data_IF_050425638043
#
_entry.id   IF_050425638043
#
_cell.length_a   1.000
_cell.length_b   1.000
_cell.length_c   1.000
_cell.angle_alpha   90.00
_cell.angle_beta   90.00
_cell.angle_gamma   90.00
#
_symmetry.space_group_name_H-M   'P 1'
#
loop_
_entity.id
_entity.type
_entity.pdbx_description
1 polymer ?
#
# COMPACT_ATOMS: atom_id res chain seq x y z
N UNK A 1 -31.90 -29.80 18.32
CA UNK A 1 -30.96 -29.96 17.15
C UNK A 1 -30.33 -28.97 17.12
N UNK A 2 -28.39 -29.21 17.93
CA UNK A 2 -27.35 -28.04 17.61
C UNK A 2 -26.63 -28.51 16.43
N UNK A 3 -26.43 -27.19 15.87
CA UNK A 3 -26.04 -27.26 14.71
C UNK A 3 -24.35 -27.34 15.04
N UNK A 4 -24.01 -28.73 14.16
CA UNK A 4 -22.45 -28.95 13.99
C UNK A 4 -21.53 -27.78 13.77
N UNK A 5 -20.76 -27.11 14.56
CA UNK A 5 -19.73 -26.27 14.19
C UNK A 5 -19.27 -26.77 12.92
N UNK A 6 -18.85 -26.09 12.24
CA UNK A 6 -17.78 -26.33 11.11
C UNK A 6 -16.63 -26.26 11.49
N UNK A 7 -15.75 -27.04 12.24
CA UNK A 7 -14.21 -27.77 12.34
C UNK A 7 -13.90 -26.97 10.69
N UNK A 8 -13.37 -25.97 11.00
CA UNK A 8 -12.69 -25.44 9.89
C UNK A 8 -11.31 -25.42 10.16
N UNK A 9 -10.74 -26.99 8.99
CA UNK A 9 -9.82 -27.05 9.25
C UNK A 9 -8.73 -25.71 9.60
N UNK A 10 -7.42 -25.33 10.25
CA UNK A 10 -6.51 -24.27 10.15
C UNK A 10 -6.25 -24.04 8.90
N UNK A 11 -6.92 -23.17 7.97
CA UNK A 11 -6.19 -23.07 7.04
C UNK A 11 -5.10 -21.83 7.08
N UNK A 12 -3.84 -22.76 6.38
CA UNK A 12 -3.15 -21.67 6.29
C UNK A 12 -3.30 -20.19 5.70
N UNK A 13 -2.96 -19.35 7.14
CA UNK A 13 -3.24 -18.00 6.72
C UNK A 13 -2.74 -17.61 5.44
N UNK A 14 -2.70 -16.21 4.77
CA UNK A 14 -2.35 -15.80 3.49
C UNK A 14 -0.71 -16.14 3.49
N UNK A 15 -0.32 -15.68 4.66
CA UNK A 15 0.59 -15.18 4.64
C UNK A 15 1.86 -16.18 4.73
N UNK A 16 1.18 -17.48 5.67
CA UNK A 16 1.60 -18.60 5.33
C UNK A 16 1.69 -20.04 4.23
N UNK A 17 0.04 -19.36 3.55
CA UNK A 17 0.34 -20.52 2.43
C UNK A 17 1.30 -19.77 0.93
N UNK A 18 1.57 -18.25 0.93
CA UNK A 18 2.11 -17.61 -0.23
C UNK A 18 3.22 -16.87 -0.11
N UNK A 19 3.80 -17.06 1.36
CA UNK A 19 4.86 -16.14 1.89
C UNK A 19 4.93 -14.74 1.34
N UNK A 20 6.22 -14.26 1.01
CA UNK A 20 7.12 -12.82 0.46
C UNK A 20 6.10 -12.61 -0.89
N UNK A 21 5.83 -11.64 -1.29
CA UNK A 21 5.05 -11.11 -2.50
C UNK A 21 6.34 -10.48 -3.20
N UNK A 22 6.04 -10.74 -4.80
CA UNK A 22 7.28 -9.78 -5.64
C UNK A 22 6.20 -9.03 -6.82
N UNK A 23 6.96 -8.46 -7.75
CA UNK A 23 6.20 -8.53 -9.04
C UNK A 23 6.81 -8.96 -10.49
N UNK A 24 6.13 -9.59 -11.29
CA UNK A 24 6.88 -10.49 -12.27
C UNK A 24 5.57 -9.97 -13.57
N UNK A 25 6.30 -9.02 -14.42
CA UNK A 25 5.67 -8.22 -15.57
C UNK A 25 4.47 -7.19 -14.61
N UNK A 26 3.70 -7.26 -15.16
CA UNK A 26 2.22 -6.69 -14.55
C UNK A 26 1.25 -7.18 -13.33
N UNK A 27 2.16 -8.71 -12.98
CA UNK A 27 1.71 -9.53 -11.63
C UNK A 27 2.09 -9.10 -10.85
N UNK A 28 1.50 -9.11 -9.79
CA UNK A 28 1.55 -9.48 -7.97
C UNK A 28 1.74 -11.06 -8.01
N UNK A 29 2.99 -11.79 -7.76
CA UNK A 29 3.06 -12.78 -7.67
C UNK A 29 3.04 -13.45 -5.89
N UNK A 30 2.86 -14.62 -5.77
CA UNK A 30 3.57 -15.26 -4.42
C UNK A 30 5.01 -15.82 -4.44
N UNK A 31 5.11 -16.20 -3.54
CA UNK A 31 6.45 -17.00 -3.40
C UNK A 31 6.69 -18.35 -3.78
N UNK A 32 5.54 -18.68 -4.65
CA UNK A 32 5.74 -19.77 -5.44
C UNK A 32 5.70 -19.60 -7.44
N UNK A 33 5.56 -18.62 -6.92
CA UNK A 33 5.49 -17.42 -8.76
C UNK A 33 4.18 -17.96 -9.10
N UNK A 34 2.78 -17.80 -8.37
CA UNK A 34 1.52 -18.01 -8.78
C UNK A 34 0.93 -16.31 -8.68
N UNK A 35 0.20 -15.94 -9.71
CA UNK A 35 -0.48 -14.72 -9.22
C UNK A 35 -1.14 -14.55 -8.31
N UNK A 36 -1.29 -13.41 -7.30
CA UNK A 36 -1.61 -13.36 -6.26
C UNK A 36 -2.73 -11.98 -6.22
N UNK A 37 -3.71 -12.04 -5.90
CA UNK A 37 -4.36 -11.01 -5.62
C UNK A 37 -4.78 -10.43 -3.89
N UNK A 38 -4.54 -9.31 -3.73
CA UNK A 38 -4.56 -8.67 -2.50
C UNK A 38 -6.36 -8.10 -2.37
N UNK A 39 -7.08 -8.56 -1.55
CA UNK A 39 -8.29 -8.32 -0.81
C UNK A 39 -8.47 -7.68 -0.26
N UNK A 40 -8.99 -6.42 0.69
CA UNK A 40 -8.75 -5.97 2.13
C UNK A 40 -9.41 -4.88 2.17
N UNK A 41 -8.91 -4.30 2.93
CA UNK A 41 -9.95 -3.03 3.72
C UNK A 41 -8.98 -1.65 4.04
N UNK A 42 -8.84 -0.63 3.81
CA UNK A 42 -7.75 0.28 4.53
C UNK A 42 -8.37 0.98 5.85
N UNK A 43 -8.07 1.37 6.75
CA UNK A 43 -8.68 1.93 7.90
C UNK A 43 -8.91 3.54 6.96
N UNK A 44 -9.62 3.76 7.63
CA UNK A 44 -9.99 6.18 7.50
C UNK A 44 -8.36 6.29 8.15
N UNK A 45 -7.99 7.90 8.02
CA UNK A 45 -6.98 8.28 8.74
C UNK A 45 -6.56 7.81 10.12
N UNK A 46 -5.60 7.16 10.54
CA UNK A 46 -5.03 6.48 11.74
C UNK A 46 -4.65 7.57 12.81
N UNK A 47 -4.99 8.68 12.50
CA UNK A 47 -4.60 10.34 13.19
C UNK A 47 -6.14 10.24 13.49
N UNK A 48 -7.18 9.91 13.18
CA UNK A 48 -8.73 10.13 13.65
C UNK A 48 -8.96 9.52 14.62
N UNK A 49 -10.10 9.92 15.33
CA UNK A 49 -10.60 8.98 16.26
C UNK A 49 -11.58 7.61 15.72
N UNK A 50 -12.24 8.08 14.39
CA UNK A 50 -12.70 7.49 13.37
C UNK A 50 -12.10 6.23 12.75
N UNK A 51 -10.72 6.51 12.32
CA UNK A 51 -9.82 5.30 12.15
C UNK A 51 -8.93 4.85 12.95
N UNK A 52 -8.34 5.75 14.10
CA UNK A 52 -7.60 4.65 15.02
C UNK A 52 -8.69 3.73 15.94
N UNK A 53 -9.54 3.72 16.41
CA UNK A 53 -10.07 2.61 17.03
C UNK A 53 -10.11 1.23 16.41
N UNK A 54 -10.36 1.16 14.98
CA UNK A 54 -10.27 -0.09 14.21
C UNK A 54 -9.23 -0.74 14.11
N UNK A 55 -8.17 0.03 14.16
CA UNK A 55 -6.53 -0.18 14.35
C UNK A 55 -6.36 -1.43 15.52
N UNK A 56 -7.07 -2.45 15.38
CA UNK A 56 -6.71 -3.29 16.61
C UNK A 56 -7.17 -4.94 16.04
N UNK A 57 -6.33 -5.81 17.04
CA UNK A 57 -6.55 -7.25 16.30
C UNK A 57 -7.73 -7.56 16.47
N UNK A 58 -8.56 -7.56 17.08
CA UNK A 58 -9.76 -8.17 17.02
C UNK A 58 -10.99 -7.72 15.62
N UNK A 59 -10.42 -6.44 15.43
CA UNK A 59 -11.27 -6.00 14.23
C UNK A 59 -10.62 -6.64 12.56
N UNK A 60 -8.95 -6.52 13.08
CA UNK A 60 -8.31 -7.70 11.90
C UNK A 60 -8.77 -9.04 11.81
N UNK A 61 -9.13 -9.25 12.69
CA UNK A 61 -9.25 -10.74 13.38
C UNK A 61 -10.63 -10.88 12.26
N UNK A 62 -11.46 -10.00 12.82
CA UNK A 62 -13.04 -10.07 12.14
C UNK A 62 -12.91 -10.14 10.43
N UNK A 63 -12.11 -8.98 9.91
CA UNK A 63 -11.79 -8.70 8.46
C UNK A 63 -11.55 -10.04 8.12
N UNK A 64 -10.54 -10.57 8.56
CA UNK A 64 -9.94 -11.88 7.78
C UNK A 64 -11.06 -13.18 8.17
N UNK A 65 -11.59 -13.35 8.85
CA UNK A 65 -12.32 -14.44 9.34
C UNK A 65 -13.62 -14.57 8.49
N UNK A 66 -14.52 -13.40 9.03
CA UNK A 66 -15.63 -13.57 8.54
C UNK A 66 -16.22 -12.64 7.37
N UNK A 67 -15.26 -12.09 6.76
CA UNK A 67 -15.42 -11.46 5.05
C UNK A 67 -14.26 -11.60 4.25
N UNK A 68 -13.30 -12.80 4.66
CA UNK A 68 -12.32 -13.20 3.98
C UNK A 68 -11.33 -12.24 3.52
N UNK A 69 -10.51 -11.37 4.00
CA UNK A 69 -9.96 -10.81 3.87
C UNK A 69 -8.61 -10.92 3.91
N UNK A 70 -7.91 -10.65 3.16
CA UNK A 70 -6.01 -10.72 3.28
C UNK A 70 -4.98 -10.13 3.62
N UNK A 71 -5.68 -8.88 3.48
CA UNK A 71 -4.88 -7.69 3.56
C UNK A 71 -5.35 -6.63 4.63
N UNK A 72 -4.78 -5.84 4.98
CA UNK A 72 -5.26 -4.53 5.34
C UNK A 72 -4.59 -3.42 5.18
N UNK A 73 -4.68 -2.25 4.86
CA UNK A 73 -4.01 -1.00 4.46
C UNK A 73 -4.45 0.56 5.97
N UNK A 74 -2.88 0.56 6.45
CA UNK A 74 -2.97 1.79 7.15
C UNK A 74 -2.32 2.99 6.75
N UNK A 75 -3.76 3.72 6.54
CA UNK A 75 -3.94 5.43 6.19
C UNK A 75 -3.24 6.45 6.83
N UNK A 76 -1.92 6.53 7.14
CA UNK A 76 -1.36 8.07 7.81
C UNK A 76 -1.40 8.68 7.19
N UNK A 77 -2.05 10.10 7.54
CA UNK A 77 -2.58 11.46 6.72
C UNK A 77 -1.48 11.82 7.08
N UNK A 78 -0.78 13.08 6.14
CA UNK A 78 0.33 13.80 6.13
C UNK A 78 0.43 14.70 6.78
N UNK A 79 -0.88 15.37 6.15
CA UNK A 79 -1.07 16.93 6.04
C UNK A 79 -2.23 17.39 6.59
N UNK A 80 -3.36 16.42 6.90
CA UNK A 80 -4.36 16.90 7.83
C UNK A 80 -4.50 16.86 9.23
N UNK A 81 -5.48 17.26 9.54
CA UNK A 81 -5.63 17.73 11.08
C UNK A 81 -4.90 16.27 12.10
N UNK A 82 -3.91 16.41 12.54
CA UNK A 82 -3.08 15.53 13.36
C UNK A 82 -2.24 14.34 12.23
N UNK A 83 -2.20 15.02 11.50
CA UNK A 83 -1.33 14.52 10.58
C UNK A 83 0.31 14.58 10.76
N UNK A 84 0.93 13.55 10.35
CA UNK A 84 2.14 13.29 10.52
C UNK A 84 3.08 14.66 10.59
N UNK A 85 2.56 15.17 9.76
CA UNK A 85 3.56 16.20 9.05
C UNK A 85 2.68 17.55 9.37
N UNK A 86 1.21 17.29 10.06
CA UNK A 86 0.89 18.44 10.62
C UNK A 86 -0.24 18.47 12.14
N UNK A 87 0.86 18.49 12.79
CA UNK A 87 0.54 18.88 14.53
C UNK A 87 0.51 17.63 14.96
N UNK A 88 0.32 16.52 14.25
CA UNK A 88 -0.11 14.99 14.55
C UNK A 88 1.13 14.31 15.60
N UNK A 89 1.03 13.99 16.58
CA UNK A 89 2.07 13.20 17.73
C UNK A 89 2.65 12.03 16.45
N UNK A 90 3.93 12.19 15.85
CA UNK A 90 4.58 11.18 14.83
C UNK A 90 4.84 10.01 16.26
N UNK A 91 5.19 10.11 16.82
CA UNK A 91 5.34 8.40 17.80
C UNK A 91 4.60 7.89 17.83
N UNK A 92 3.38 8.31 18.22
CA UNK A 92 2.07 7.62 18.25
C UNK A 92 1.56 7.01 17.11
N UNK A 93 1.37 7.85 15.38
CA UNK A 93 1.18 7.44 14.72
C UNK A 93 1.89 6.62 14.41
N UNK A 94 3.24 6.44 14.60
CA UNK A 94 4.03 5.46 14.49
C UNK A 94 4.28 4.10 15.18
N UNK A 95 3.68 4.34 16.73
CA UNK A 95 2.97 3.38 17.47
C UNK A 95 1.98 2.39 16.89
N UNK A 96 0.89 3.54 16.28
CA UNK A 96 -0.71 2.90 15.90
C UNK A 96 0.18 2.05 13.81
N UNK A 97 0.93 2.57 13.29
CA UNK A 97 1.29 1.28 12.19
C UNK A 97 1.84 0.61 12.31
N UNK A 98 3.16 0.20 13.93
CA UNK A 98 4.13 -0.58 14.00
C UNK A 98 2.38 -1.78 14.54
N UNK A 99 1.98 -1.29 15.70
CA UNK A 99 0.34 -1.91 15.82
C UNK A 99 -0.02 -2.31 15.26
N UNK A 100 -0.25 -2.12 13.83
CA UNK A 100 -1.48 -2.60 13.07
C UNK A 100 -0.72 -3.49 12.01
N UNK A 101 1.35 -3.40 11.62
CA UNK A 101 1.53 -4.16 11.45
C UNK A 101 1.65 -5.52 11.72
N UNK A 102 1.79 -5.30 13.67
CA UNK A 102 1.72 -6.60 14.38
C UNK A 102 0.44 -7.52 14.50
N UNK A 103 -0.38 -7.00 14.64
CA UNK A 103 -1.40 -7.16 14.04
C UNK A 103 -1.91 -8.42 13.15
N UNK A 104 -1.69 -7.52 12.04
CA UNK A 104 -1.43 -8.43 10.60
C UNK A 104 -0.49 -9.34 10.38
N UNK A 105 0.68 -9.52 11.09
CA UNK A 105 1.76 -10.41 11.74
C UNK A 105 0.87 -11.87 12.05
N UNK A 106 0.93 -11.62 13.29
CA UNK A 106 0.29 -12.26 13.97
C UNK A 106 -0.85 -12.83 13.66
N UNK A 107 -1.40 -12.38 12.77
CA UNK A 107 -2.70 -13.01 11.85
C UNK A 107 -2.29 -13.03 10.79
N UNK A 108 -1.52 -13.22 10.13
CA UNK A 108 -0.56 -14.09 9.00
C UNK A 108 -1.82 -12.97 7.75
N UNK A 109 -1.91 -12.17 7.43
CA UNK A 109 -2.38 -11.15 6.50
C UNK A 109 -1.27 -10.22 6.46
N UNK A 110 -1.30 -10.01 5.26
CA UNK A 110 -0.41 -8.92 4.43
C UNK A 110 -0.60 -7.19 5.22
N UNK A 111 0.02 -6.35 4.87
CA UNK A 111 -0.10 -4.91 5.68
C UNK A 111 0.35 -3.94 4.38
N UNK A 112 -0.27 -3.26 4.05
CA UNK A 112 0.30 -1.75 3.47
C UNK A 112 0.27 -0.39 4.34
N UNK A 113 1.69 0.19 4.47
CA UNK A 113 2.27 0.83 5.22
C UNK A 113 1.71 1.90 3.94
N UNK A 114 0.85 2.79 4.50
CA UNK A 114 0.38 4.21 3.41
C UNK A 114 0.77 5.32 4.04
N UNK A 115 1.70 6.12 3.26
CA UNK A 115 2.06 7.07 3.28
C UNK A 115 1.18 8.29 2.76
N UNK A 116 0.23 8.43 3.54
CA UNK A 116 -1.61 9.10 2.68
C UNK A 116 -1.38 10.67 2.67
N UNK A 117 -0.31 11.10 1.44
CA UNK A 117 -0.59 12.42 1.04
C UNK A 117 -2.01 12.55 0.19
N UNK A 118 -2.63 13.91 0.71
CA UNK A 118 -3.88 13.92 -0.04
C UNK A 118 -3.75 15.46 -0.13
N UNK A 119 -4.38 15.93 0.52
CA UNK A 119 -4.36 17.63 0.54
C UNK A 119 -2.77 18.41 0.03
N UNK A 120 -1.73 17.57 0.67
CA UNK A 120 -0.99 18.37 0.31
C UNK A 120 -0.23 18.42 -1.39
N UNK A 121 -0.86 17.38 -1.93
CA UNK A 121 -1.00 17.26 -3.53
C UNK A 121 0.58 16.62 -4.08
N UNK A 122 1.67 17.52 -4.03
CA UNK A 122 2.54 17.25 -4.18
C UNK A 122 3.37 16.16 -3.07
N UNK A 123 3.92 14.86 -3.48
CA UNK A 123 4.63 14.21 -2.34
C UNK A 123 6.14 14.91 -2.38
N UNK A 124 6.55 15.88 -2.77
CA UNK A 124 7.98 16.19 -2.51
C UNK A 124 7.66 17.49 -1.59
N UNK A 125 6.80 18.10 -1.02
CA UNK A 125 6.79 18.79 0.33
C UNK A 125 6.70 18.26 1.28
N UNK A 126 6.58 16.96 1.56
CA UNK A 126 6.85 15.97 2.74
C UNK A 126 8.06 14.83 2.35
N UNK A 127 9.12 15.22 1.17
CA UNK A 127 10.15 14.65 1.22
C UNK A 127 11.07 14.11 2.22
N UNK A 128 11.47 15.46 3.27
CA UNK A 128 12.46 14.75 4.02
C UNK A 128 11.49 13.84 4.88
N UNK A 129 10.53 14.16 5.53
CA UNK A 129 9.95 13.18 6.55
C UNK A 129 9.45 12.05 6.28
N UNK A 130 8.88 11.81 4.82
CA UNK A 130 8.74 10.57 3.86
C UNK A 130 10.52 9.76 4.19
N UNK A 131 10.93 10.38 3.97
CA UNK A 131 12.69 9.41 3.75
C UNK A 131 12.88 9.02 5.28
N UNK A 132 12.67 10.15 6.02
CA UNK A 132 13.02 9.49 7.34
C UNK A 132 11.83 8.35 8.20
N UNK A 133 10.57 8.64 7.61
CA UNK A 133 9.60 7.28 7.86
C UNK A 133 9.95 6.15 7.19
N UNK A 134 10.34 6.17 5.79
CA UNK A 134 10.14 4.96 5.20
C UNK A 134 11.76 4.43 5.87
N UNK A 135 12.88 5.16 5.90
CA UNK A 135 13.90 4.46 6.34
C UNK A 135 13.41 3.43 7.43
N UNK A 136 13.18 4.08 8.34
CA UNK A 136 12.52 3.71 9.94
C UNK A 136 11.77 2.72 9.64
N UNK A 137 10.83 2.59 8.98
CA UNK A 137 10.06 1.34 8.61
C UNK A 137 10.48 -0.01 7.81
N UNK A 138 11.42 0.71 7.09
CA UNK A 138 12.07 -0.34 6.10
C UNK A 138 13.35 -1.14 6.70
N UNK A 139 14.04 -0.49 8.09
CA UNK A 139 14.91 -1.06 8.99
C UNK A 139 14.48 -2.41 9.57
N UNK A 140 13.36 -1.73 10.29
CA UNK A 140 12.55 -2.51 11.30
C UNK A 140 11.58 -3.67 10.33
N UNK A 141 11.74 -3.74 9.79
CA UNK A 141 10.52 -4.91 8.60
C UNK A 141 11.19 -5.61 7.56
N UNK A 142 12.20 -5.03 7.26
CA UNK A 142 12.98 -5.80 6.05
C UNK A 142 13.28 -7.39 5.66
N UNK A 143 12.87 -7.83 7.35
CA UNK A 143 12.59 -9.03 7.56
C UNK A 143 11.23 -9.88 6.76
N UNK A 144 10.24 -9.26 7.56
CA UNK A 144 8.79 -9.22 7.80
C UNK A 144 8.05 -9.38 5.61
N UNK A 145 7.64 -10.56 5.87
CA UNK A 145 7.29 -10.98 4.30
C UNK A 145 5.92 -10.50 3.81
N UNK A 146 5.23 -9.93 4.67
CA UNK A 146 4.12 -9.33 4.57
C UNK A 146 3.69 -8.23 4.74
N UNK A 147 4.54 -7.09 4.52
CA UNK A 147 4.68 -5.55 4.77
C UNK A 147 4.91 -5.11 3.25
N UNK A 148 4.23 -4.31 2.64
CA UNK A 148 3.90 -3.44 1.54
C UNK A 148 4.07 -2.24 2.03
N UNK A 149 4.78 -1.42 0.81
CA UNK A 149 4.93 0.27 1.23
C UNK A 149 4.62 0.81 0.21
N UNK A 150 3.54 1.41 0.45
CA UNK A 150 2.61 2.69 -0.72
C UNK A 150 3.01 4.11 -0.32
N UNK A 151 3.88 4.66 -0.74
CA UNK A 151 4.66 5.89 -1.25
C UNK A 151 4.57 7.28 -0.91
N UNK A 152 3.08 6.93 -1.64
CA UNK A 152 2.64 8.27 -1.84
C UNK A 152 0.78 8.05 -2.38
N UNK A 153 -0.05 8.40 -1.59
CA UNK A 153 -1.61 8.07 -1.69
C UNK A 153 -1.87 8.58 -2.95
N UNK A 154 -2.31 9.42 -3.30
CA UNK A 154 -2.93 10.33 -4.11
C UNK A 154 -2.49 11.98 -4.53
N UNK A 155 -1.26 11.75 -5.07
CA UNK A 155 -0.58 12.70 -6.11
C UNK A 155 -1.68 13.58 -6.64
N UNK A 156 -1.95 14.97 -6.04
CA UNK A 156 -2.78 16.03 -7.31
C UNK A 156 -2.07 17.05 -7.34
N UNK A 157 -2.66 17.69 -8.27
CA UNK A 157 -1.81 19.12 -8.86
C UNK A 157 -0.16 19.00 -9.17
N UNK A 158 0.10 17.83 -9.13
CA UNK A 158 1.70 17.95 -9.66
C UNK A 158 1.52 16.79 -10.88
N UNK A 159 2.52 17.40 -11.80
CA UNK A 159 3.51 16.41 -12.70
C UNK A 159 3.45 14.92 -12.78
N UNK A 160 3.23 13.93 -13.74
CA UNK A 160 4.38 12.65 -13.32
C UNK A 160 5.63 12.91 -13.01
N UNK A 161 6.75 13.96 -13.64
CA UNK A 161 7.52 13.97 -13.65
C UNK A 161 7.93 14.00 -11.63
N UNK A 162 7.41 15.17 -11.47
CA UNK A 162 7.52 15.45 -9.95
C UNK A 162 7.38 14.01 -9.10
N UNK A 163 6.59 13.27 -9.48
CA UNK A 163 6.18 12.52 -8.81
C UNK A 163 7.03 11.32 -8.54
N UNK A 164 7.59 10.83 -9.96
CA UNK A 164 8.59 10.23 -10.26
C UNK A 164 10.31 10.50 -9.98
N UNK A 165 10.42 11.83 -9.63
CA UNK A 165 11.48 12.08 -8.98
C UNK A 165 11.52 11.92 -7.47
N UNK A 166 10.32 12.09 -6.07
CA UNK A 166 9.99 11.68 -5.23
C UNK A 166 10.42 10.11 -5.14
N UNK A 167 9.63 9.39 -6.03
CA UNK A 167 9.62 8.05 -5.63
C UNK A 167 10.64 7.40 -5.92
N UNK A 168 11.62 7.58 -6.88
CA UNK A 168 13.03 7.12 -6.83
C UNK A 168 13.86 7.75 -5.93
N UNK A 169 13.76 8.49 -4.75
CA UNK A 169 14.33 8.62 -3.75
C UNK A 169 13.86 8.43 -2.97
N UNK A 170 12.77 7.89 -2.47
CA UNK A 170 11.93 6.67 -1.56
C UNK A 170 12.19 5.62 -1.87
N UNK A 171 12.15 5.19 -2.95
CA UNK A 171 12.62 3.82 -3.50
C UNK A 171 14.19 3.60 -3.16
N UNK A 172 15.19 4.42 -3.01
CA UNK A 172 16.47 4.26 -3.14
C UNK A 172 16.67 3.97 -1.51
N UNK A 173 15.88 4.49 -0.42
CA UNK A 173 15.53 4.83 1.00
C UNK A 173 15.06 3.34 1.78
N UNK A 174 14.35 3.23 1.01
CA UNK A 174 13.67 1.50 0.97
C UNK A 174 14.53 0.33 0.53
N UNK A 175 14.90 0.39 -0.92
CA UNK A 175 16.20 -0.58 -1.17
C UNK A 175 17.30 -0.51 -0.44
N UNK A 176 17.68 0.63 0.33
CA UNK A 176 19.06 0.37 1.29
C UNK A 176 19.09 -0.90 2.36
N UNK A 177 17.68 -0.92 2.85
CA UNK A 177 17.22 -1.87 3.76
C UNK A 177 16.43 -3.23 3.17
N UNK A 178 15.42 -3.09 2.14
CA UNK A 178 14.98 -3.88 1.68
C UNK A 178 14.60 -3.97 0.20
N UNK A 179 15.51 -4.90 -0.04
CA UNK A 179 16.15 -5.14 -1.55
C UNK A 179 14.59 -5.98 -2.57
N UNK A 180 14.19 -6.32 -1.70
CA UNK A 180 12.91 -7.13 -2.43
C UNK A 180 11.57 -6.28 -2.30
N UNK A 181 11.28 -5.54 -1.05
CA UNK A 181 9.99 -4.82 -0.58
C UNK A 181 9.21 -4.70 -1.81
N UNK A 182 7.91 -5.27 -1.70
CA UNK A 182 6.69 -4.36 -2.74
C UNK A 182 6.57 -3.24 -2.35
N UNK A 183 7.05 -2.05 -3.51
CA UNK A 183 6.56 -0.72 -3.38
C UNK A 183 5.21 -0.19 -4.36
N UNK A 184 4.44 0.42 -3.76
CA UNK A 184 2.92 0.96 -4.69
C UNK A 184 3.66 2.53 -4.78
N UNK A 185 3.20 2.95 -5.48
CA UNK A 185 3.18 4.28 -5.83
C UNK A 185 2.08 5.06 -6.35
N UNK A 186 1.97 6.56 -5.70
CA UNK A 186 0.79 6.91 -6.26
C UNK A 186 1.05 8.03 -7.83
N UNK A 187 -0.02 7.96 -8.50
CA UNK A 187 0.17 8.50 -10.01
C UNK A 187 -0.54 9.69 -9.97
N UNK A 188 -0.86 10.93 -10.94
CA UNK A 188 -1.36 11.71 -10.85
C UNK A 188 -2.77 11.64 -10.83
N UNK A 189 -3.55 12.89 -10.63
CA UNK A 189 -4.81 12.89 -10.72
C UNK A 189 -5.17 11.76 -9.63
N UNK A 190 -4.82 12.07 -8.30
CA UNK A 190 -5.99 10.97 -6.97
C UNK A 190 -5.22 9.76 -7.66
N UNK A 191 -4.36 9.56 -8.07
CA UNK A 191 -3.66 8.08 -8.53
C UNK A 191 -4.87 8.06 -9.59
N UNK A 192 -4.91 8.19 -10.60
CA UNK A 192 -5.96 7.81 -11.92
C UNK A 192 -5.29 7.29 -12.70
N UNK A 193 -4.17 6.65 -13.27
CA UNK A 193 -3.35 6.60 -13.80
C UNK A 193 -3.24 7.19 -15.51
N UNK A 194 -2.73 7.90 -15.62
CA UNK A 194 -2.27 8.65 -17.42
C UNK A 194 -1.86 7.60 -17.93
N UNK A 195 -1.63 8.22 -19.58
CA UNK A 195 -1.01 7.60 -19.94
C UNK A 195 0.78 7.76 -20.10
N UNK A 196 1.07 8.95 -19.45
CA UNK A 196 1.70 10.11 -19.01
C UNK A 196 3.05 8.71 -18.28
N UNK A 197 2.14 7.89 -17.18
CA UNK A 197 2.56 6.61 -16.44
C UNK A 197 2.87 5.99 -17.23
N UNK A 198 2.27 5.39 -17.77
CA UNK A 198 2.89 4.30 -18.61
C UNK A 198 3.85 4.23 -20.21
N UNK A 199 3.84 5.35 -20.31
CA UNK A 199 4.84 6.40 -21.93
C UNK A 199 6.23 6.19 -20.49
N UNK A 200 6.52 6.69 -19.43
CA UNK A 200 7.53 6.67 -18.65
C UNK A 200 7.66 5.91 -17.12
N UNK A 201 7.52 4.44 -17.07
CA UNK A 201 7.57 4.02 -16.11
C UNK A 201 8.70 4.20 -15.03
N UNK A 202 8.67 4.27 -13.67
CA UNK A 202 9.80 4.03 -13.39
C UNK A 202 10.79 2.66 -13.74
N UNK A 203 12.32 3.10 -13.84
CA UNK A 203 13.26 2.40 -14.31
C UNK A 203 14.49 1.79 -13.40
N UNK A 204 15.18 0.94 -13.63
CA UNK A 204 16.07 0.13 -12.47
C UNK A 204 15.52 -0.77 -11.68
N UNK A 205 14.55 -0.37 -11.09
CA UNK A 205 13.80 -1.02 -10.02
C UNK A 205 13.14 -2.17 -10.45
N UNK A 206 13.34 -3.68 -9.47
CA UNK A 206 12.01 -4.35 -9.28
C UNK A 206 10.93 -4.46 -8.26
N UNK A 207 10.18 -5.40 -8.49
CA UNK A 207 8.89 -4.75 -7.28
C UNK A 207 8.16 -3.69 -6.88
N UNK A 208 8.27 -2.78 -8.22
CA UNK A 208 6.92 -1.31 -8.32
C UNK A 208 6.12 -2.08 -8.73
N UNK A 209 4.73 -1.11 -8.32
CA UNK A 209 3.22 -1.02 -8.56
C UNK A 209 2.91 0.01 -8.32
N UNK A 210 2.04 0.38 -9.55
CA UNK A 210 1.24 1.79 -9.85
C UNK A 210 0.09 1.25 -8.81
N UNK A 211 -1.08 2.79 -8.35
CA UNK A 211 -2.05 2.81 -7.60
C UNK A 211 -2.94 3.13 -9.03
N UNK A 212 -4.79 2.59 -8.73
CA UNK A 212 -5.26 3.40 -8.94
C UNK A 212 -6.36 3.11 -8.22
N UNK A 213 -6.93 4.65 -8.02
CA UNK A 213 -8.01 5.06 -7.27
C UNK A 213 -9.60 5.34 -7.67
N UNK A 214 -10.52 4.52 -7.52
CA UNK A 214 -11.89 4.79 -8.24
C UNK A 214 -12.37 5.03 -7.43
N UNK A 215 -13.37 6.06 -7.18
CA UNK A 215 -15.03 5.87 -6.84
C UNK A 215 -16.21 5.72 -7.72
N UNK A 216 -16.79 4.46 -7.50
CA UNK A 216 -17.79 3.77 -8.21
C UNK A 216 -18.51 4.80 -8.62
N UNK A 217 -19.42 5.73 -8.09
CA UNK A 217 -20.07 6.95 -8.66
C UNK A 217 -19.94 7.95 -9.44
N UNK A 218 -18.34 7.87 -9.85
CA UNK A 218 -17.40 8.83 -10.58
C UNK A 218 -17.90 8.20 -11.90
N UNK A 219 -18.13 9.31 -13.27
CA UNK A 219 -18.76 8.36 -14.33
C UNK A 219 -17.33 8.39 -15.30
N UNK A 220 -16.28 8.84 -14.91
CA UNK A 220 -15.24 8.67 -16.14
C UNK A 220 -14.28 7.79 -15.63
N UNK A 221 -14.01 7.13 -14.60
CA UNK A 221 -12.43 6.89 -13.66
C UNK A 221 -12.25 5.53 -14.35
N UNK A 222 -12.80 4.32 -15.09
CA UNK A 222 -12.65 3.39 -15.03
C UNK A 222 -12.88 2.90 -16.93
N UNK A 223 -13.02 3.80 -17.57
CA UNK A 223 -13.32 3.70 -19.07
C UNK A 223 -12.19 4.21 -19.31
N UNK A 224 -11.20 5.21 -19.05
CA UNK A 224 -10.04 5.90 -19.68
C UNK A 224 -8.82 5.13 -18.83
N UNK A 225 -8.61 5.11 -18.11
CA UNK A 225 -7.66 3.89 -17.44
C UNK A 225 -7.43 2.26 -17.69
N UNK A 226 -8.45 1.66 -17.88
CA UNK A 226 -8.16 0.35 -18.21
C UNK A 226 -7.73 0.07 -20.07
N UNK A 227 -8.15 1.05 -20.69
CA UNK A 227 -8.27 1.57 -22.28
C UNK A 227 -6.45 2.09 -22.07
N UNK A 228 -6.26 2.66 -21.16
CA UNK A 228 -4.67 3.26 -21.89
C UNK A 228 -3.39 2.31 -21.04
N UNK A 229 -4.23 1.39 -19.93
CA UNK A 229 -3.31 0.40 -19.55
C UNK A 229 -3.00 -1.06 -20.47
N UNK A 230 -4.73 -1.23 -20.70
CA UNK A 230 -4.46 -2.68 -22.05
C UNK A 230 -3.41 -2.32 -22.84
N UNK A 231 -3.27 -1.10 -23.23
CA UNK A 231 -2.76 -0.87 -24.56
C UNK A 231 -1.44 -0.58 -24.45
N UNK A 232 -0.83 -0.21 -23.33
CA UNK A 232 0.60 -0.14 -22.76
C UNK A 232 1.35 -1.59 -22.92
N UNK A 233 0.42 -2.41 -21.62
CA UNK A 233 0.65 -4.00 -21.84
C UNK A 233 1.06 -4.64 -23.16
N UNK A 234 0.91 -4.46 -24.33
CA UNK A 234 0.79 -4.57 -25.81
C UNK A 234 2.58 -4.10 -26.23
N UNK A 235 3.39 -3.52 -25.26
CA UNK A 235 4.86 -2.94 -26.49
C UNK A 235 5.68 -3.37 -25.25
N UNK A 236 6.14 -3.27 -23.85
CA UNK A 236 7.39 -2.81 -23.77
C UNK A 236 7.61 -3.42 -22.09
N UNK A 237 6.65 -4.58 -21.63
CA UNK A 237 7.13 -5.01 -20.19
C UNK A 237 8.13 -6.31 -20.16
N UNK A 238 9.11 -6.11 -21.56
CA UNK A 238 10.05 -7.20 -21.40
C UNK A 238 11.34 -6.57 -20.25
#
# INVERSE_FOLDING_TARGET
>A
MLGQGIVVSAAKTPVAAHGRLSVKGVDLIDAKGKKFQLRGISSHGINWDVGAPYVNKASFKTLRNDWGVNAVRLAMYTSEYNGYCAGGNKENLKKQVRNGIKYATDLGMYVIIDWHILKDGNPKKQLKEAKSFFDTMSVQYKNQKNVIYEICNEPNGCSWNTIRDYAEQIIKVIRQNDANAVIILGTPNWSQLGSEVANHPIKGYKNIMYSLHFYANEKNTVNICLRSWMRAERKDWQ
#
